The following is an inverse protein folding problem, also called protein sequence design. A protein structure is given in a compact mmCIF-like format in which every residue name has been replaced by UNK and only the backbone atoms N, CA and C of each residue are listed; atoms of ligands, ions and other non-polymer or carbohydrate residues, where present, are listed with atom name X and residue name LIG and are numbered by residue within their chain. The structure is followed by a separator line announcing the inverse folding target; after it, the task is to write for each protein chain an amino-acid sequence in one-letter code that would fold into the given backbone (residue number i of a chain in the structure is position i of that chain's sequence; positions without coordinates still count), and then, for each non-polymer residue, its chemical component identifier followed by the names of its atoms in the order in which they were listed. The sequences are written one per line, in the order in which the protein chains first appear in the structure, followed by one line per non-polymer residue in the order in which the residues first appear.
data_IF_638311717269
#
_entry.id   IF_638311717269
#
_cell.length_a   1.000
_cell.length_b   1.000
_cell.length_c   1.000
_cell.angle_alpha   90.00
_cell.angle_beta   90.00
_cell.angle_gamma   90.00
#
_symmetry.space_group_name_H-M   'P 1'
#
loop_
_entity.id
_entity.type
_entity.pdbx_description
1 polymer ?
#
# COMPACT_ATOMS: atom_id res chain seq x y z
N UNK A 1 -6.98 -22.05 -11.84
CA UNK A 1 -5.71 -20.77 -11.00
C UNK A 1 -5.02 -21.39 -9.62
N UNK A 2 -3.69 -21.62 -10.58
CA UNK A 2 -2.59 -22.11 -9.66
C UNK A 2 -2.36 -21.08 -8.51
N UNK A 3 -2.63 -21.53 -7.44
CA UNK A 3 -2.78 -20.91 -5.77
C UNK A 3 -1.43 -20.80 -5.20
N UNK A 4 -0.06 -20.68 -6.59
CA UNK A 4 1.46 -21.12 -6.13
C UNK A 4 2.01 -19.98 -5.68
N UNK A 5 1.85 -18.89 -4.93
CA UNK A 5 2.93 -18.27 -4.66
C UNK A 5 2.49 -17.26 -3.22
N UNK A 6 1.52 -17.54 -2.49
CA UNK A 6 1.26 -17.00 -1.71
C UNK A 6 2.45 -17.62 -0.52
N UNK A 7 3.20 -16.16 -0.19
CA UNK A 7 4.44 -16.40 0.90
C UNK A 7 3.27 -16.18 2.57
N UNK A 8 3.46 -17.26 3.36
CA UNK A 8 3.02 -16.95 4.67
C UNK A 8 3.98 -16.10 5.02
N UNK A 9 3.82 -14.88 5.79
CA UNK A 9 4.50 -14.07 6.40
C UNK A 9 4.22 -13.50 7.54
N UNK A 10 3.38 -14.31 8.36
CA UNK A 10 3.01 -13.65 9.41
C UNK A 10 1.85 -12.76 9.08
N UNK A 11 1.46 -12.13 8.23
CA UNK A 11 0.23 -11.05 7.71
C UNK A 11 -0.96 -10.80 9.19
N UNK A 12 -0.85 -9.53 9.94
CA UNK A 12 -2.02 -9.25 10.62
C UNK A 12 -3.15 -9.45 9.33
N UNK A 13 -4.53 -10.27 10.15
CA UNK A 13 -5.26 -10.39 10.22
C UNK A 13 -6.60 -8.95 10.79
N UNK A 14 -7.37 -8.40 9.60
CA UNK A 14 -8.20 -7.21 9.97
C UNK A 14 -9.36 -7.49 9.67
N UNK A 15 -9.98 -7.71 11.36
CA UNK A 15 -10.96 -7.73 12.00
C UNK A 15 -12.05 -6.42 12.10
N UNK A 16 -11.74 -5.51 11.79
CA UNK A 16 -12.49 -3.99 12.01
C UNK A 16 -12.46 -3.61 10.66
N UNK A 17 -13.03 -2.25 10.42
CA UNK A 17 -13.46 -1.87 9.51
C UNK A 17 -12.38 -0.94 8.27
N UNK A 18 -11.61 -1.34 7.81
CA UNK A 18 -10.72 -0.44 7.01
C UNK A 18 -10.23 0.46 6.90
N UNK A 19 -11.46 1.36 7.12
CA UNK A 19 -11.75 2.90 7.10
C UNK A 19 -11.37 3.49 8.58
N UNK A 20 -11.57 2.68 9.64
CA UNK A 20 -10.89 2.72 10.65
C UNK A 20 -9.38 2.77 11.31
N UNK A 21 -8.86 1.81 10.53
CA UNK A 21 -7.52 2.15 9.76
C UNK A 21 -6.55 2.85 9.18
N UNK A 22 -7.19 3.33 8.15
CA UNK A 22 -6.26 4.43 7.20
C UNK A 22 -6.92 5.68 7.30
N UNK A 23 -6.73 6.70 7.90
CA UNK A 23 -6.94 7.85 7.78
C UNK A 23 -6.70 9.07 6.16
N UNK A 24 -7.84 8.54 5.89
CA UNK A 24 -8.51 9.54 4.61
C UNK A 24 -7.87 10.99 4.36
N UNK A 25 -8.12 11.68 5.49
CA UNK A 25 -7.65 12.91 5.44
C UNK A 25 -6.48 13.11 5.66
N UNK A 26 -5.29 12.72 5.85
CA UNK A 26 -3.40 12.62 5.82
C UNK A 26 -3.09 12.24 4.37
N UNK A 27 -1.72 12.77 4.55
CA UNK A 27 -1.12 12.27 3.24
C UNK A 27 -0.25 11.38 4.28
N UNK A 28 0.13 10.29 3.31
CA UNK A 28 1.38 8.89 4.13
C UNK A 28 2.37 9.42 2.94
N UNK A 29 4.05 9.43 3.68
CA UNK A 29 5.01 9.23 3.09
C UNK A 29 5.11 8.15 2.64
N UNK A 30 5.57 7.12 1.41
CA UNK A 30 6.03 6.33 1.04
C UNK A 30 7.35 5.77 1.11
N UNK A 31 7.70 5.23 2.49
CA UNK A 31 9.13 4.59 2.54
C UNK A 31 9.65 3.35 2.31
N UNK A 32 10.41 2.85 1.58
CA UNK A 32 10.54 1.37 0.91
C UNK A 32 12.06 1.13 2.21
N UNK A 33 11.75 0.20 3.03
CA UNK A 33 12.37 -0.17 4.04
C UNK A 33 13.89 -0.58 3.71
N UNK A 34 13.70 -1.58 2.45
CA UNK A 34 15.00 -1.64 1.67
C UNK A 34 15.76 -0.75 1.37
N UNK A 35 15.44 0.23 0.84
CA UNK A 35 16.28 1.17 -0.14
C UNK A 35 16.78 2.66 0.96
N UNK A 36 15.31 2.67 1.61
CA UNK A 36 15.53 3.53 2.85
C UNK A 36 14.79 5.10 1.77
N UNK A 37 14.11 4.80 0.79
CA UNK A 37 14.26 5.95 -0.51
C UNK A 37 12.46 6.35 -0.19
N UNK A 38 12.76 7.96 -0.01
CA UNK A 38 11.23 8.01 0.25
C UNK A 38 10.65 9.51 -0.81
N UNK A 39 11.02 8.75 -2.10
CA UNK A 39 10.48 9.97 -3.37
C UNK A 39 8.87 10.10 -3.41
N UNK A 40 8.05 9.37 -2.82
CA UNK A 40 6.43 9.64 -3.08
C UNK A 40 5.47 9.88 -1.69
N UNK A 41 4.56 10.52 -1.73
CA UNK A 41 3.57 10.45 -0.78
C UNK A 41 2.37 9.66 -1.49
N UNK A 42 1.37 9.30 -0.69
CA UNK A 42 0.06 8.89 -1.20
C UNK A 42 -0.92 9.63 -0.13
N UNK A 43 -2.71 9.58 -0.53
CA UNK A 43 -3.53 9.84 -0.29
C UNK A 43 -4.35 8.60 -0.39
N UNK A 44 -5.47 8.19 0.76
CA UNK A 44 -6.21 7.21 0.69
C UNK A 44 -7.95 8.14 0.25
N UNK A 45 -8.99 7.96 -0.37
CA UNK A 45 -10.24 8.34 -0.09
C UNK A 45 -10.81 7.16 0.33
N UNK A 46 -12.50 7.43 0.72
CA UNK A 46 -13.32 6.75 1.38
C UNK A 46 -13.66 5.99 0.21
N UNK A 47 -13.33 5.96 -0.91
CA UNK A 47 -13.76 5.52 -1.87
C UNK A 47 -12.70 3.78 -2.44
N UNK A 48 -12.20 3.71 -1.28
CA UNK A 48 -11.59 3.29 -1.93
C UNK A 48 -9.84 3.04 -2.97
N UNK A 49 -9.83 4.40 -3.07
CA UNK A 49 -8.56 5.16 -4.61
C UNK A 49 -7.39 5.60 -3.47
N UNK A 50 -6.32 5.33 -4.41
CA UNK A 50 -4.82 5.74 -3.71
C UNK A 50 -4.27 6.39 -4.69
N UNK A 51 -3.95 8.25 -4.33
CA UNK A 51 -3.46 8.92 -5.04
C UNK A 51 -1.85 8.75 -4.92
N UNK A 52 -1.07 9.26 -5.69
CA UNK A 52 0.37 9.41 -5.46
C UNK A 52 0.89 11.03 -5.91
N UNK A 53 1.50 11.50 -4.84
CA UNK A 53 2.21 12.76 -5.19
C UNK A 53 3.79 12.61 -5.53
N UNK A 54 4.36 13.49 -6.14
CA UNK A 54 5.70 13.71 -6.23
C UNK A 54 6.44 14.84 -5.14
N UNK A 55 6.89 14.94 -4.17
CA UNK A 55 6.49 16.57 -3.29
C UNK A 55 4.92 16.98 -2.94
N UNK A 56 4.68 17.93 -3.57
CA UNK A 56 3.15 18.79 -3.93
C UNK A 56 2.85 18.33 -5.34
N UNK A 57 2.79 17.73 -6.15
CA UNK A 57 2.47 17.53 -7.16
C UNK A 57 1.84 15.84 -7.23
N UNK A 58 0.66 16.12 -7.78
CA UNK A 58 -0.39 14.66 -7.86
C UNK A 58 0.58 14.38 -9.16
N UNK A 59 0.51 13.02 -9.30
CA UNK A 59 0.91 12.09 -10.01
C UNK A 59 0.07 11.74 -11.14
N UNK A 60 0.30 11.96 -12.72
CA UNK A 60 -1.08 11.71 -13.22
C UNK A 60 -1.29 9.99 -13.17
N UNK A 61 -2.70 10.06 -13.27
CA UNK A 61 -3.50 8.81 -12.96
C UNK A 61 -3.01 7.93 -14.13
N UNK A 62 -2.59 8.34 -15.18
CA UNK A 62 -1.54 7.31 -16.88
C UNK A 62 -0.36 7.10 -16.02
N UNK A 63 0.02 7.19 -15.25
CA UNK A 63 1.37 6.88 -14.43
C UNK A 63 1.48 6.32 -13.63
N UNK A 64 0.45 6.90 -12.52
CA UNK A 64 0.11 5.94 -11.64
C UNK A 64 -0.62 6.01 -10.43
N UNK A 65 -1.15 4.70 -10.35
CA UNK A 65 -2.63 5.05 -9.39
C UNK A 65 -2.94 3.69 -8.85
N UNK A 66 -3.77 3.39 -7.83
CA UNK A 66 -4.02 2.08 -6.62
C UNK A 66 -5.15 2.23 -6.13
N UNK A 67 -5.43 1.16 -5.25
CA UNK A 67 -6.62 0.67 -4.76
C UNK A 67 -6.14 0.09 -3.83
N UNK A 68 -6.85 0.13 -2.19
CA UNK A 68 -6.71 -0.33 -1.10
C UNK A 68 -8.50 -0.65 -1.03
N UNK A 69 -8.43 -2.45 -0.41
CA UNK A 69 -9.59 -2.86 -0.02
C UNK A 69 -9.32 -4.03 1.22
N UNK A 70 -10.13 -4.77 1.68
CA UNK A 70 -10.04 -6.20 2.10
C UNK A 70 -10.38 -7.26 1.48
N UNK A 71 -9.16 -8.13 1.28
CA UNK A 71 -9.54 -9.30 0.63
C UNK A 71 -9.57 -10.29 2.07
N UNK A 72 -10.22 -11.08 1.97
CA UNK A 72 -10.01 -12.80 3.14
C UNK A 72 -9.65 -12.16 4.61
N UNK A 73 -9.93 -10.87 4.86
CA UNK A 73 -9.56 -10.45 6.29
C UNK A 73 -7.90 -9.74 6.08
N UNK A 74 -7.40 -9.38 4.95
CA UNK A 74 -6.31 -8.78 4.93
C UNK A 74 -6.21 -7.75 3.78
N UNK A 75 -5.86 -6.22 4.85
CA UNK A 75 -5.86 -4.99 3.99
C UNK A 75 -4.95 -4.93 2.77
N UNK A 76 -5.10 -5.14 1.77
CA UNK A 76 -4.12 -5.36 0.42
C UNK A 76 -4.44 -3.84 -0.32
N UNK A 77 -3.06 -3.81 -0.48
CA UNK A 77 -3.07 -2.63 -1.31
C UNK A 77 -2.80 -2.72 -3.20
N UNK A 78 -3.23 -2.66 -3.79
CA UNK A 78 -2.77 -2.89 -5.33
C UNK A 78 -2.56 -1.44 -5.84
N UNK A 79 -1.14 -1.88 -6.39
CA UNK A 79 -0.22 -0.33 -6.99
C UNK A 79 -0.43 -0.63 -8.34
N UNK A 80 -0.56 0.20 -9.47
CA UNK A 80 -0.86 -0.14 -10.84
C UNK A 80 0.57 1.76 -11.52
N UNK A 81 1.63 1.06 -11.79
CA UNK A 81 2.89 1.51 -12.68
C UNK A 81 2.52 1.44 -13.91
N UNK A 82 2.14 2.53 -14.91
CA UNK A 82 1.31 2.28 -16.02
C UNK A 82 2.82 3.06 -17.17
N UNK A 83 3.35 3.36 -16.55
CA UNK A 83 4.85 3.93 -17.42
C UNK A 83 6.10 4.11 -16.65
N UNK A 84 7.32 3.91 -17.68
CA UNK A 84 7.60 3.50 -18.97
C UNK A 84 6.82 2.36 -19.35
N UNK A 85 6.85 1.08 -18.16
CA UNK A 85 6.21 0.06 -18.78
C UNK A 85 6.21 -0.73 -17.15
N UNK A 86 4.77 -0.42 -16.66
CA UNK A 86 5.02 -0.98 -15.44
C UNK A 86 3.82 -2.39 -14.94
N UNK A 87 3.90 -3.43 -14.26
CA UNK A 87 3.16 -3.95 -13.81
C UNK A 87 2.39 -3.50 -12.74
N UNK A 88 1.05 -4.73 -12.39
CA UNK A 88 0.48 -4.30 -10.95
C UNK A 88 1.38 -4.72 -9.87
N UNK A 89 1.58 -4.18 -8.87
CA UNK A 89 2.30 -5.15 -7.98
C UNK A 89 0.67 -5.16 -6.45
N UNK A 90 1.11 -5.89 -5.90
CA UNK A 90 0.09 -6.14 -4.88
C UNK A 90 0.63 -6.08 -3.64
N UNK A 91 0.33 -5.38 -2.23
CA UNK A 91 1.14 -5.29 -1.33
C UNK A 91 -0.13 -5.76 -0.44
N UNK A 92 0.13 -6.48 0.70
CA UNK A 92 -0.93 -6.78 2.19
C UNK A 92 -0.07 -6.35 3.25
N UNK A 93 -0.95 -6.12 4.45
CA UNK A 93 -0.70 -5.61 5.49
C UNK A 93 0.52 -6.33 6.29
N UNK A 94 1.22 -5.70 7.36
CA UNK A 94 2.27 -6.48 8.06
C UNK A 94 2.28 -6.38 9.66
N UNK A 95 1.69 -5.16 10.05
CA UNK A 95 1.48 -5.38 11.12
C UNK A 95 0.79 -4.07 11.90
N UNK A 96 0.33 -4.10 12.98
CA UNK A 96 -0.70 -2.86 13.50
C UNK A 96 -0.24 -1.37 13.20
N UNK A 97 -1.50 -0.44 13.12
CA UNK A 97 -1.82 0.82 13.31
C UNK A 97 -0.37 1.54 14.89
N UNK A 98 0.57 1.63 14.68
CA UNK A 98 0.72 2.56 15.95
C UNK A 98 0.99 4.10 15.53
N UNK A 99 -0.10 5.00 16.26
CA UNK A 99 0.02 6.42 15.62
C UNK A 99 0.05 6.94 14.25
N UNK A 100 -0.45 5.78 13.65
CA UNK A 100 -1.39 5.81 12.38
C UNK A 100 -0.09 5.38 11.33
N UNK A 101 1.28 4.76 11.66
CA UNK A 101 1.83 4.11 10.48
C UNK A 101 1.58 3.06 10.10
N UNK A 102 1.99 2.85 8.85
CA UNK A 102 1.07 1.54 8.67
C UNK A 102 2.43 0.74 7.67
N UNK A 103 2.30 -0.76 7.82
CA UNK A 103 3.53 -1.23 7.42
C UNK A 103 2.49 -2.75 6.15
N UNK A 104 3.63 -2.15 5.13
CA UNK A 104 2.91 -3.63 4.14
C UNK A 104 3.97 -4.36 3.31
N UNK A 105 4.01 -5.71 3.01
CA UNK A 105 4.86 -6.25 2.15
C UNK A 105 4.46 -6.06 0.58
N UNK A 106 5.18 -6.69 -0.10
CA UNK A 106 5.03 -7.35 -1.36
C UNK A 106 4.15 -8.42 -1.39
N UNK A 107 3.03 -9.23 -1.41
CA UNK A 107 2.68 -10.50 -1.71
C UNK A 107 3.23 -11.60 -1.97
N UNK A 108 4.15 -11.46 -3.05
CA UNK A 108 5.34 -12.21 -2.91
C UNK A 108 6.51 -12.40 -2.46
N UNK A 109 6.47 -11.55 -1.75
CA UNK A 109 8.23 -11.18 -1.05
C UNK A 109 8.02 -10.62 0.27
N UNK A 110 8.32 -11.57 1.50
CA UNK A 110 8.20 -11.14 3.00
C UNK A 110 9.53 -9.95 3.00
N UNK A 111 10.61 -10.14 2.49
CA UNK A 111 11.24 -9.09 3.47
C UNK A 111 11.20 -7.71 2.34
N UNK A 112 11.05 -7.84 1.49
CA UNK A 112 10.44 -6.56 0.63
C UNK A 112 9.40 -5.74 1.56
N UNK A 113 8.98 -4.51 2.08
CA UNK A 113 8.16 -3.76 2.79
C UNK A 113 8.07 -2.42 2.64
N UNK A 114 7.02 -1.91 2.82
CA UNK A 114 6.89 -0.29 2.77
C UNK A 114 6.49 0.14 4.20
N UNK A 115 6.71 1.23 4.68
CA UNK A 115 6.43 1.91 5.46
C UNK A 115 5.44 3.28 5.12
N UNK A 116 4.26 3.46 5.68
CA UNK A 116 3.23 4.60 5.44
C UNK A 116 3.17 5.41 6.94
N UNK A 117 4.07 6.46 6.63
CA UNK A 117 3.96 7.12 7.91
C UNK A 117 3.29 8.86 7.06
N UNK A 118 2.24 9.36 8.20
CA UNK A 118 1.48 10.55 8.20
C UNK A 118 2.46 11.43 8.17
#
# INVERSE_FOLDING_TARGET
MNRSRYKNCNDMIITENIFSLIDTTQYYKIEYLQTGYNSISCKFSSTGKIYYFYGWKSVPNRTQRGRFYLDDEFLVLNTYVKYPQGGIRTKKILTAVCDGVLYFRYEDECEKSIRLTP
#
